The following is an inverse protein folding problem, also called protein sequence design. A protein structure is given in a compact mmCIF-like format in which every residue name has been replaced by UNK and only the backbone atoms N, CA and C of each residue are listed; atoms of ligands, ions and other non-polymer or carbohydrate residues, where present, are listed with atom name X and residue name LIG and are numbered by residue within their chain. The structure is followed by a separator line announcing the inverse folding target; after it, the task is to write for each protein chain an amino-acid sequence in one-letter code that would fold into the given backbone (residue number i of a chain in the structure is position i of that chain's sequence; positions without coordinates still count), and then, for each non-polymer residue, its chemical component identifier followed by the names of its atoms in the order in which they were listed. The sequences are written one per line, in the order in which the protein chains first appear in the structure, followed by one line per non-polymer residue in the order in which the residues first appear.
data_IF_081491001928
#
_entry.id   IF_081491001928
#
_cell.length_a   1.000
_cell.length_b   1.000
_cell.length_c   1.000
_cell.angle_alpha   90.00
_cell.angle_beta   90.00
_cell.angle_gamma   90.00
#
_symmetry.space_group_name_H-M   'P 1'
#
loop_
_entity.id
_entity.type
_entity.pdbx_description
1 polymer ?
#
# COMPACT_ATOMS: atom_id res chain seq x y z
N UNK A 1 -4.57 -10.27 -17.92
CA UNK A 1 -5.57 -10.46 -17.19
C UNK A 1 -5.33 -10.79 -16.27
N UNK A 2 -6.10 -9.67 -15.52
CA UNK A 2 -5.62 -9.30 -13.91
C UNK A 2 -6.66 -10.67 -13.49
N UNK A 3 -5.87 -11.48 -13.22
CA UNK A 3 -6.54 -12.60 -11.84
C UNK A 3 -7.21 -12.20 -10.71
N UNK A 4 -8.42 -11.96 -11.22
CA UNK A 4 -9.36 -12.17 -9.90
C UNK A 4 -8.23 -12.95 -9.21
N UNK A 5 -8.05 -12.74 -8.21
CA UNK A 5 -7.61 -13.42 -6.85
C UNK A 5 -8.51 -13.65 -5.97
N UNK A 6 -9.85 -14.62 -6.35
CA UNK A 6 -10.34 -14.93 -5.38
C UNK A 6 -10.13 -14.35 -3.93
N UNK A 7 -10.76 -13.50 -3.45
CA UNK A 7 -10.88 -12.95 -1.93
C UNK A 7 -11.18 -14.54 -1.52
N UNK A 8 -10.40 -15.25 -1.41
CA UNK A 8 -10.30 -16.54 -0.63
C UNK A 8 -10.75 -15.77 0.54
N UNK A 9 -12.10 -16.79 1.12
CA UNK A 9 -12.26 -16.89 2.41
C UNK A 9 -10.96 -17.77 3.02
N UNK A 10 -9.61 -17.40 3.17
CA UNK A 10 -8.50 -18.03 3.81
C UNK A 10 -8.04 -16.37 4.48
N UNK A 11 -8.16 -17.07 5.64
CA UNK A 11 -7.47 -17.13 7.10
C UNK A 11 -6.02 -16.10 6.63
N UNK A 12 -6.50 -14.99 5.83
CA UNK A 12 -5.19 -13.75 5.99
C UNK A 12 -6.03 -12.48 7.25
N UNK A 13 -4.76 -12.30 7.97
CA UNK A 13 -5.19 -11.23 8.67
C UNK A 13 -5.89 -9.86 8.55
N UNK A 14 -7.15 -9.71 9.44
CA UNK A 14 -8.09 -8.61 8.92
C UNK A 14 -7.59 -7.22 8.42
N UNK A 15 -7.78 -6.60 7.25
CA UNK A 15 -7.41 -5.69 6.31
C UNK A 15 -7.80 -4.68 7.64
N UNK A 16 -6.54 -3.88 7.83
CA UNK A 16 -6.61 -2.43 8.75
C UNK A 16 -7.65 -1.79 8.74
N UNK A 17 -8.45 -1.45 9.46
CA UNK A 17 -10.11 -0.48 9.31
C UNK A 17 -9.78 0.75 8.70
N UNK A 18 -10.04 0.66 7.77
CA UNK A 18 -10.33 2.54 7.35
C UNK A 18 -11.35 3.21 8.00
N UNK A 19 -11.19 4.65 7.82
CA UNK A 19 -11.83 5.36 8.68
C UNK A 19 -13.54 5.55 7.99
N UNK A 20 -14.54 6.02 8.56
CA UNK A 20 -16.02 5.61 7.82
C UNK A 20 -15.74 6.64 7.08
N UNK A 21 -16.83 6.33 6.22
CA UNK A 21 -16.94 7.12 4.66
C UNK A 21 -15.68 7.17 3.68
N UNK A 22 -14.32 7.12 3.84
CA UNK A 22 -13.06 6.41 3.28
C UNK A 22 -13.21 6.26 1.79
N UNK A 23 -14.02 5.41 1.38
CA UNK A 23 -14.28 5.07 0.11
C UNK A 23 -14.68 5.88 -0.86
N UNK A 24 -16.37 6.18 -0.09
CA UNK A 24 -16.80 7.34 -0.91
C UNK A 24 -15.91 8.54 -0.91
N UNK A 25 -15.48 9.42 0.15
CA UNK A 25 -14.48 10.74 -0.31
C UNK A 25 -13.69 10.29 -1.43
N UNK A 26 -12.45 8.91 -1.05
CA UNK A 26 -11.98 8.95 -2.26
C UNK A 26 -12.46 8.20 -3.84
N UNK A 27 -13.49 8.25 -3.68
CA UNK A 27 -14.46 7.90 -4.95
C UNK A 27 -14.92 9.79 -5.81
N UNK A 28 -15.03 10.43 -4.67
CA UNK A 28 -15.76 11.64 -4.68
C UNK A 28 -14.36 12.73 -5.53
N UNK A 29 -13.44 12.76 -4.63
CA UNK A 29 -12.42 13.14 -5.03
C UNK A 29 -12.13 12.38 -6.30
N UNK A 30 -11.61 11.04 -7.00
CA UNK A 30 -11.64 10.70 -8.68
C UNK A 30 -12.34 10.80 -9.01
N UNK A 31 -13.66 11.53 -8.76
CA UNK A 31 -14.41 11.62 -10.42
C UNK A 31 -14.72 12.81 -10.89
N UNK A 32 -13.82 13.75 -9.50
CA UNK A 32 -14.29 15.05 -9.65
C UNK A 32 -12.66 15.83 -10.21
N UNK A 33 -11.51 15.14 -10.44
CA UNK A 33 -10.14 15.31 -10.90
C UNK A 33 -9.97 15.51 -11.90
N UNK A 34 -9.88 16.66 -12.97
CA UNK A 34 -10.06 16.31 -14.29
C UNK A 34 -8.70 15.66 -14.87
N UNK A 35 -7.77 15.41 -14.18
CA UNK A 35 -6.53 14.38 -14.48
C UNK A 35 -6.48 12.94 -14.56
N UNK A 36 -8.21 12.58 -14.11
CA UNK A 36 -8.48 11.39 -13.92
C UNK A 36 -9.53 10.97 -14.84
N UNK A 37 -9.68 10.34 -16.11
CA UNK A 37 -10.66 9.80 -17.08
C UNK A 37 -11.25 8.83 -16.56
N UNK A 38 -10.92 8.01 -15.76
CA UNK A 38 -11.88 6.59 -15.48
C UNK A 38 -11.30 6.28 -14.12
N UNK A 39 -12.38 5.50 -13.63
CA UNK A 39 -12.30 5.20 -11.63
C UNK A 39 -13.15 3.27 -12.15
N UNK A 40 -12.58 2.45 -11.44
CA UNK A 40 -12.94 0.80 -11.42
C UNK A 40 -13.07 0.62 -9.76
N UNK A 41 -14.02 1.39 -8.79
CA UNK A 41 -14.50 0.85 -7.85
C UNK A 41 -14.69 -0.56 -7.68
N UNK A 42 -13.81 -1.70 -6.96
CA UNK A 42 -14.28 -2.46 -6.20
C UNK A 42 -15.22 -2.62 -5.42
N UNK A 43 -16.46 -3.82 -5.31
CA UNK A 43 -17.51 -3.99 -4.58
C UNK A 43 -17.34 -5.60 -4.20
N UNK A 44 -17.27 -5.72 -2.78
CA UNK A 44 -17.45 -7.15 -2.27
C UNK A 44 -18.91 -7.87 -1.99
N UNK A 45 -19.84 -6.54 -1.92
CA UNK A 45 -21.43 -6.86 -1.25
C UNK A 45 -21.91 -5.49 -1.81
N UNK A 46 -23.22 -5.95 -1.76
CA UNK A 46 -24.54 -4.40 -2.09
C UNK A 46 -24.30 -2.91 -1.32
N UNK A 47 -23.88 -2.89 -0.06
CA UNK A 47 -23.62 -1.65 0.29
C UNK A 47 -22.94 -1.15 -0.47
N UNK A 48 -21.75 -1.69 -0.60
CA UNK A 48 -20.16 -1.15 -1.18
C UNK A 48 -20.72 -0.95 -2.51
N UNK A 49 -21.42 -1.53 -3.54
CA UNK A 49 -22.46 -1.13 -4.00
C UNK A 49 -23.20 0.40 -4.54
N UNK A 50 -23.97 0.37 -3.52
CA UNK A 50 -25.07 1.80 -3.46
C UNK A 50 -24.03 2.64 -3.00
N UNK A 51 -23.26 2.62 -1.86
CA UNK A 51 -22.12 3.71 -2.02
C UNK A 51 -21.10 4.28 -2.91
N UNK A 52 -20.81 3.08 -3.47
CA UNK A 52 -20.74 3.29 -5.20
C UNK A 52 -20.99 4.76 -6.07
N UNK A 53 -22.40 4.61 -5.80
CA UNK A 53 -23.67 4.97 -6.73
C UNK A 53 -24.07 5.87 -6.24
N UNK A 54 -24.11 6.49 -4.71
CA UNK A 54 -24.12 7.53 -4.51
C UNK A 54 -23.14 8.52 -4.39
N UNK A 55 -22.02 8.30 -4.38
CA UNK A 55 -20.75 8.68 -4.59
C UNK A 55 -20.41 9.32 -6.09
N UNK A 56 -20.97 9.36 -6.58
CA UNK A 56 -21.03 9.26 -8.38
C UNK A 56 -22.18 10.82 -8.46
N UNK A 57 -23.12 10.96 -7.52
CA UNK A 57 -24.04 12.22 -7.45
C UNK A 57 -23.73 13.10 -7.03
N UNK A 58 -23.16 12.82 -5.17
CA UNK A 58 -22.73 13.72 -4.48
C UNK A 58 -21.68 14.76 -5.36
N UNK A 59 -21.44 15.77 -4.16
CA UNK A 59 -20.23 16.64 -4.33
C UNK A 59 -19.44 16.03 -3.17
N UNK A 60 -18.11 16.78 -4.02
CA UNK A 60 -16.52 16.26 -2.76
C UNK A 60 -17.16 17.60 -2.00
N UNK A 61 -16.75 17.11 -0.52
CA UNK A 61 -16.83 18.48 0.40
C UNK A 61 -15.32 18.40 1.64
N UNK A 62 -15.51 19.67 2.07
CA UNK A 62 -14.36 19.49 2.97
C UNK A 62 -14.29 18.13 4.12
N UNK A 63 -15.46 18.13 4.74
CA UNK A 63 -15.73 16.92 5.41
C UNK A 63 -14.75 15.69 4.65
N UNK A 64 -15.12 15.22 3.48
CA UNK A 64 -14.49 14.65 2.63
C UNK A 64 -12.80 14.93 2.78
N UNK A 65 -12.59 15.57 2.48
CA UNK A 65 -11.07 16.48 2.50
C UNK A 65 -9.99 16.16 3.49
N UNK A 66 -11.06 16.36 4.62
CA UNK A 66 -10.30 15.77 6.05
C UNK A 66 -10.20 14.41 6.44
N UNK A 67 -10.89 13.96 5.90
CA UNK A 67 -10.56 12.29 5.92
C UNK A 67 -9.88 11.69 5.32
N UNK A 68 -9.56 12.26 3.59
CA UNK A 68 -8.67 12.22 2.83
C UNK A 68 -7.12 12.49 3.45
N UNK A 69 -6.95 13.50 3.80
CA UNK A 69 -5.61 14.11 4.67
C UNK A 69 -5.39 13.22 5.98
N UNK A 70 -5.79 13.06 6.80
CA UNK A 70 -5.69 12.40 7.98
C UNK A 70 -5.39 11.31 7.90
N UNK A 71 -5.80 10.54 6.22
CA UNK A 71 -5.58 9.06 6.27
C UNK A 71 -4.03 9.31 5.55
N UNK A 72 -3.93 9.88 4.76
CA UNK A 72 -2.45 10.30 4.09
C UNK A 72 -1.70 10.65 4.99
N UNK A 73 -1.91 11.32 6.29
CA UNK A 73 -1.01 11.83 7.18
C UNK A 73 -0.90 10.26 7.74
N UNK A 74 -1.56 9.28 8.26
CA UNK A 74 -1.34 8.09 8.99
C UNK A 74 -0.70 6.85 8.21
N UNK A 75 -1.03 6.63 6.54
CA UNK A 75 0.19 5.96 6.03
C UNK A 75 1.32 6.23 5.67
N UNK A 76 1.40 7.99 5.70
CA UNK A 76 2.12 8.74 4.80
C UNK A 76 4.01 7.60 5.39
N UNK A 77 4.11 7.43 6.68
CA UNK A 77 5.22 6.49 6.89
C UNK A 77 5.57 5.00 6.68
N UNK A 78 4.74 4.47 5.76
CA UNK A 78 4.95 3.37 5.40
C UNK A 78 4.10 2.65 4.16
N UNK A 79 3.41 3.99 3.94
CA UNK A 79 3.09 3.94 2.06
C UNK A 79 3.55 4.40 1.07
N UNK A 80 4.44 2.99 -0.06
CA UNK A 80 4.95 3.53 -1.24
C UNK A 80 4.58 4.60 -2.38
N UNK A 81 5.09 6.08 -2.61
CA UNK A 81 4.17 6.44 -3.59
C UNK A 81 4.32 5.59 -5.43
N UNK A 82 5.32 4.82 -5.09
CA UNK A 82 6.09 4.50 -6.04
C UNK A 82 7.09 6.00 -7.21
N UNK A 83 7.95 6.27 -6.47
CA UNK A 83 8.19 7.96 -7.63
C UNK A 83 9.20 7.02 -7.71
N UNK A 84 10.17 5.99 -7.00
CA UNK A 84 11.55 5.89 -8.19
C UNK A 84 12.54 6.60 -7.05
N UNK A 85 12.68 7.43 -6.55
CA UNK A 85 13.68 8.29 -5.57
C UNK A 85 14.45 7.51 -5.57
N UNK A 86 14.49 6.37 -4.72
CA UNK A 86 15.12 5.48 -3.38
C UNK A 86 15.79 4.39 -4.31
N UNK A 87 16.03 4.47 -5.92
CA UNK A 87 16.63 3.66 -6.16
C UNK A 87 18.33 3.57 -6.67
N UNK A 88 19.01 2.17 -6.01
CA UNK A 88 20.07 2.37 -5.95
C UNK A 88 20.70 3.43 -4.63
N UNK A 89 19.94 3.69 -3.60
CA UNK A 89 20.55 4.42 -2.63
C UNK A 89 20.88 3.36 -1.37
N UNK A 90 19.90 2.06 -1.89
CA UNK A 90 20.61 1.10 -0.54
C UNK A 90 21.94 0.50 -1.12
N UNK A 91 22.60 0.67 0.27
CA UNK A 91 24.65 0.17 -0.27
C UNK A 91 24.59 -1.27 -0.41
N UNK A 92 23.41 -1.82 -0.16
CA UNK A 92 23.46 -3.35 0.01
C UNK A 92 22.68 -3.59 -1.10
N UNK A 93 22.05 -3.07 -1.83
CA UNK A 93 21.73 -3.34 -3.33
C UNK A 93 20.12 -3.79 -3.56
N UNK A 94 19.61 -3.46 -1.95
CA UNK A 94 17.89 -3.75 -2.45
C UNK A 94 17.20 -3.33 -3.27
N UNK A 95 15.98 -4.02 -3.69
CA UNK A 95 15.39 -3.38 -4.36
C UNK A 95 14.21 -2.53 -3.60
N UNK A 96 14.74 -1.45 -2.87
CA UNK A 96 13.77 -0.38 -2.10
C UNK A 96 12.47 -0.41 -1.94
N UNK A 97 11.78 -0.10 -2.57
CA UNK A 97 10.41 0.15 -3.61
C UNK A 97 9.22 -1.32 -3.39
N UNK A 98 10.09 -2.19 -4.51
CA UNK A 98 9.56 -3.74 -4.14
C UNK A 98 9.00 -3.97 -2.58
N UNK A 99 10.26 -3.67 -1.75
CA UNK A 99 10.33 -4.36 -0.44
C UNK A 99 9.11 -3.88 0.33
N UNK A 100 9.28 -2.54 0.19
CA UNK A 100 8.03 -1.63 1.31
C UNK A 100 6.77 -1.99 0.27
N UNK A 101 6.60 -2.37 -1.33
CA UNK A 101 4.95 -2.81 -1.49
C UNK A 101 4.72 -4.44 -0.90
N UNK A 102 5.93 -5.06 -1.06
CA UNK A 102 5.56 -6.13 -0.58
C UNK A 102 4.80 -6.54 0.98
N UNK A 103 5.57 -5.64 1.47
CA UNK A 103 4.93 -5.55 2.88
C UNK A 103 3.58 -4.76 3.12
N UNK A 104 3.25 -4.08 1.84
CA UNK A 104 2.11 -3.26 2.18
C UNK A 104 1.32 -4.52 1.65
N UNK A 105 1.11 -5.30 0.55
CA UNK A 105 0.34 -6.81 0.30
C UNK A 105 0.35 -7.51 1.75
N UNK A 106 1.12 -7.60 3.01
CA UNK A 106 1.03 -8.32 3.76
C UNK A 106 0.19 -7.44 4.78
N UNK A 107 0.69 -6.37 5.37
CA UNK A 107 0.14 -5.77 6.55
C UNK A 107 -0.94 -4.69 6.01
N UNK A 108 -1.06 -4.26 4.57
CA UNK A 108 -1.73 -3.34 4.44
C UNK A 108 -3.25 -3.92 3.89
N UNK A 109 -3.25 -5.04 2.94
CA UNK A 109 -4.02 -5.51 2.17
C UNK A 109 -4.76 -7.02 2.74
N UNK A 110 -3.94 -7.91 4.01
CA UNK A 110 -4.13 -8.48 4.58
C UNK A 110 -3.80 -9.98 3.45
N UNK A 111 -2.92 -9.73 2.40
CA UNK A 111 -2.53 -10.78 1.40
C UNK A 111 -0.95 -11.12 1.53
N UNK A 112 -0.81 -11.82 3.17
CA UNK A 112 0.48 -12.63 3.25
C UNK A 112 1.16 -13.13 2.11
N UNK A 113 0.69 -14.52 1.36
CA UNK A 113 1.45 -15.11 0.67
C UNK A 113 1.54 -14.15 -0.84
N UNK A 114 0.52 -13.22 -1.23
CA UNK A 114 1.40 -12.23 -1.80
C UNK A 114 2.59 -11.93 -2.05
N UNK A 115 2.74 -11.31 -0.82
CA UNK A 115 3.92 -10.29 -0.39
C UNK A 115 5.05 -11.33 -0.15
N UNK A 116 4.55 -12.32 0.29
CA UNK A 116 6.15 -13.15 0.40
C UNK A 116 6.26 -14.00 -0.96
N UNK A 117 5.70 -14.85 -1.99
CA UNK A 117 5.72 -14.89 -3.12
C UNK A 117 6.66 -14.39 -4.06
N UNK A 118 6.51 -13.02 -4.20
CA UNK A 118 7.02 -11.39 -4.78
C UNK A 118 8.82 -11.45 -4.27
N UNK A 119 8.74 -11.76 -2.59
CA UNK A 119 10.21 -11.76 -1.60
C UNK A 119 10.58 -12.72 -2.37
N UNK A 120 10.35 -14.19 -2.25
CA UNK A 120 10.94 -15.70 -2.16
C UNK A 120 11.34 -15.27 -4.15
N UNK A 121 11.16 -14.36 -4.92
CA UNK A 121 11.14 -14.04 -6.40
C UNK A 121 12.29 -13.47 -6.65
N UNK A 122 12.93 -12.59 -5.48
CA UNK A 122 14.23 -11.99 -5.37
C UNK A 122 15.39 -12.47 -5.91
N UNK A 123 16.89 -12.49 -5.99
CA UNK A 123 17.81 -13.27 -6.13
C UNK A 123 17.79 -13.62 -4.90
N UNK A 124 19.11 -14.79 -4.47
CA UNK A 124 19.43 -15.25 -3.70
C UNK A 124 20.44 -13.92 -2.53
N UNK A 125 20.88 -13.13 -2.83
CA UNK A 125 21.88 -12.52 -2.63
C UNK A 125 20.79 -10.97 -2.17
N UNK A 126 19.83 -10.34 -2.42
CA UNK A 126 18.85 -9.89 -1.78
C UNK A 126 17.97 -10.43 -0.67
N UNK A 127 17.95 -11.63 -0.75
CA UNK A 127 17.04 -12.71 0.08
C UNK A 127 17.99 -12.52 1.76
N UNK A 128 19.38 -12.56 1.30
CA UNK A 128 20.57 -12.80 2.51
C UNK A 128 20.35 -11.57 3.14
N UNK A 129 20.64 -10.20 2.10
CA UNK A 129 20.74 -8.90 2.89
C UNK A 129 19.85 -8.92 4.45
N UNK A 130 20.75 -8.49 5.49
CA UNK A 130 20.02 -8.02 6.88
C UNK A 130 20.08 -6.61 7.10
N UNK A 131 19.11 -5.82 7.22
CA UNK A 131 19.61 -4.14 7.92
C UNK A 131 19.73 -3.89 8.90
N UNK A 132 19.97 -4.91 9.66
CA UNK A 132 20.94 -4.82 11.23
C UNK A 132 22.19 -4.65 11.54
N UNK A 133 22.64 -5.49 10.18
CA UNK A 133 23.83 -4.62 9.75
C UNK A 133 24.18 -3.34 9.30
N UNK A 134 23.26 -2.40 9.16
CA UNK A 134 23.88 -1.32 8.73
C UNK A 134 23.75 -0.56 10.07
N UNK A 135 24.19 0.67 10.22
CA UNK A 135 24.28 1.41 11.43
C UNK A 135 22.83 2.34 11.54
N UNK A 136 23.02 2.86 10.31
CA UNK A 136 21.96 3.68 9.90
C UNK A 136 21.44 3.45 8.43
N UNK A 137 20.46 3.69 8.04
CA UNK A 137 19.72 3.46 6.57
C UNK A 137 20.39 4.62 6.07
N UNK A 138 21.02 4.37 4.31
CA UNK A 138 21.23 5.08 3.84
C UNK A 138 19.95 5.91 2.47
N UNK A 139 18.79 5.47 2.65
CA UNK A 139 17.43 5.61 2.02
C UNK A 139 16.84 6.73 2.90
N UNK A 140 16.70 7.79 2.27
CA UNK A 140 15.52 8.94 2.81
C UNK A 140 14.65 8.99 1.99
N UNK A 141 12.79 8.53 1.73
CA UNK A 141 11.88 9.28 1.37
C UNK A 141 11.54 10.55 1.45
N UNK A 142 11.37 10.85 0.23
CA UNK A 142 10.51 12.49 0.14
C UNK A 142 9.16 12.75 0.69
N UNK A 143 8.51 11.51 0.85
CA UNK A 143 7.44 11.15 0.88
C UNK A 143 6.79 10.73 2.51
N UNK A 144 8.16 10.38 3.41
CA UNK A 144 7.93 10.37 4.64
C UNK A 144 8.06 8.77 5.07
N UNK A 145 8.08 8.15 4.10
CA UNK A 145 8.25 6.58 4.59
C UNK A 145 9.75 5.99 5.44
N UNK A 146 9.55 5.48 6.49
CA UNK A 146 10.45 5.12 7.31
C UNK A 146 10.75 3.79 6.43
N UNK A 147 11.84 3.95 5.04
CA UNK A 147 12.53 2.91 4.81
C UNK A 147 13.13 1.75 5.75
N UNK A 148 13.97 2.43 6.54
CA UNK A 148 14.74 1.24 7.39
C UNK A 148 13.45 0.28 8.07
N UNK A 149 13.01 0.69 8.64
CA UNK A 149 11.44 -0.15 8.97
C UNK A 149 10.55 -1.13 8.00
N UNK A 150 10.37 -0.23 7.65
CA UNK A 150 9.37 -1.53 6.26
C UNK A 150 10.42 -2.49 5.72
N UNK A 151 11.76 -2.26 5.74
CA UNK A 151 12.94 -3.45 4.72
C UNK A 151 13.20 -4.38 6.00
N UNK A 152 13.67 -3.84 7.24
CA UNK A 152 13.41 -5.15 8.39
C UNK A 152 12.42 -6.13 8.31
N UNK A 153 10.95 -5.19 8.58
CA UNK A 153 9.84 -5.83 8.28
C UNK A 153 9.72 -6.85 7.43
N UNK A 154 10.02 -6.24 5.90
CA UNK A 154 9.90 -7.81 5.06
C UNK A 154 10.95 -8.66 5.56
N UNK A 155 11.75 -8.59 6.19
CA UNK A 155 12.70 -9.67 6.55
C UNK A 155 11.82 -10.37 7.49
N UNK A 156 11.79 -9.86 8.40
CA UNK A 156 10.73 -10.69 9.65
C UNK A 156 9.38 -11.46 8.90
N UNK A 157 9.23 -10.60 7.68
CA UNK A 157 7.83 -11.71 7.81
C UNK A 157 7.65 -12.74 6.55
N UNK A 158 8.98 -12.53 5.61
CA UNK A 158 9.28 -13.04 4.92
C UNK A 158 10.62 -14.51 4.85
N UNK A 159 11.38 -14.10 5.43
CA UNK A 159 12.79 -14.88 5.37
C UNK A 159 12.58 -16.04 6.16
N UNK A 160 11.64 -16.66 6.89
CA UNK A 160 11.18 -17.78 7.06
C UNK A 160 10.35 -18.88 6.55
#
# INVERSE_FOLDING_TARGET
MKVMARAGRGRGGGQPQRPANFGAAALKWTINNPAIATTVPSMTDNDQLEQNFRAMSERFTDADSKILSARLEEISPYFCRMCGECTGQCPKGLPVADMVRFVMYADGYGQFPLGRENFLRMSAEHQSVRCSDCTTCAVQCPHGVHVSARLSRAQELFAC
#
